data_IF_500991158454
#
_entry.id   IF_500991158454
#
_cell.length_a   1.000
_cell.length_b   1.000
_cell.length_c   1.000
_cell.angle_alpha   90.00
_cell.angle_beta   90.00
_cell.angle_gamma   90.00
#
_symmetry.space_group_name_H-M   'P 1'
#
loop_
_entity.id
_entity.type
_entity.pdbx_description
1 polymer ?
#
# COMPACT_ATOMS: atom_id res chain seq x y z
N UNK A 1 30.70 2.12 15.11
CA UNK A 1 30.11 1.18 13.80
C UNK A 1 29.57 0.15 13.78
N UNK A 2 29.58 -0.64 14.90
CA UNK A 2 28.51 -1.70 14.85
C UNK A 2 27.40 -1.52 14.78
N UNK A 3 26.34 -0.73 15.16
CA UNK A 3 24.89 -0.54 15.78
C UNK A 3 24.44 -0.20 14.12
N UNK A 4 25.35 0.63 13.35
CA UNK A 4 25.46 1.48 11.75
C UNK A 4 25.44 0.13 10.75
N UNK A 5 26.72 -1.07 10.74
CA UNK A 5 26.59 -1.92 9.78
C UNK A 5 25.13 -2.81 10.35
N UNK A 6 25.08 -3.25 11.49
CA UNK A 6 23.55 -3.92 12.11
C UNK A 6 22.48 -3.21 11.51
N UNK A 7 21.74 -2.27 11.27
CA UNK A 7 21.19 -1.32 10.83
C UNK A 7 21.14 -1.98 9.48
N UNK A 8 22.35 -1.52 9.12
CA UNK A 8 22.22 -1.42 7.32
C UNK A 8 21.73 -2.91 7.10
N UNK A 9 22.38 -4.17 7.92
CA UNK A 9 22.12 -5.57 7.53
C UNK A 9 20.20 -5.76 7.48
N UNK A 10 19.87 -5.36 8.86
CA UNK A 10 18.91 -5.50 9.40
C UNK A 10 17.62 -4.78 8.40
N UNK A 11 17.95 -3.84 8.40
CA UNK A 11 16.55 -3.03 7.10
C UNK A 11 16.69 -3.20 5.85
N UNK A 12 18.28 -3.35 5.25
CA UNK A 12 18.69 -4.22 3.87
C UNK A 12 17.90 -5.01 3.61
N UNK A 13 18.34 -6.00 4.43
CA UNK A 13 18.09 -7.88 4.12
C UNK A 13 16.72 -7.96 4.58
N UNK A 14 16.86 -8.23 6.01
CA UNK A 14 15.94 -9.06 6.72
C UNK A 14 14.52 -8.21 6.25
N UNK A 15 14.55 -7.00 6.40
CA UNK A 15 13.55 -6.33 6.42
C UNK A 15 12.76 -6.51 4.75
N UNK A 16 14.00 -6.09 4.10
CA UNK A 16 13.32 -6.46 2.68
C UNK A 16 13.02 -7.50 2.45
N UNK A 17 13.04 -8.47 2.81
CA UNK A 17 12.82 -10.00 2.40
C UNK A 17 11.67 -10.02 3.02
N UNK A 18 11.18 -9.43 4.02
CA UNK A 18 10.22 -10.21 5.17
C UNK A 18 8.83 -9.13 3.75
N UNK A 19 9.32 -7.86 3.85
CA UNK A 19 8.20 -7.07 2.72
C UNK A 19 8.16 -8.09 1.36
N UNK A 20 9.33 -7.83 0.76
CA UNK A 20 9.28 -8.68 -0.62
C UNK A 20 8.43 -9.93 -0.46
N UNK A 21 8.37 -10.80 0.50
CA UNK A 21 7.31 -12.17 0.70
C UNK A 21 6.29 -11.65 0.87
N UNK A 22 5.47 -10.75 1.84
CA UNK A 22 4.20 -10.40 1.72
C UNK A 22 3.61 -10.03 0.71
N UNK A 23 4.81 -9.20 -0.67
CA UNK A 23 3.91 -9.08 -1.40
C UNK A 23 3.71 -10.19 -2.59
N UNK A 24 4.91 -10.69 -2.50
CA UNK A 24 4.87 -12.21 -3.60
C UNK A 24 3.79 -13.30 -3.52
N UNK A 25 3.32 -13.09 -1.79
CA UNK A 25 2.26 -13.82 -1.47
C UNK A 25 1.28 -13.25 -1.76
N UNK A 26 0.97 -12.01 -2.29
CA UNK A 26 -0.03 -11.12 -2.45
C UNK A 26 -0.26 -11.36 -4.53
N UNK A 27 1.12 -11.44 -5.12
CA UNK A 27 0.87 -11.61 -6.30
C UNK A 27 0.48 -13.32 -6.84
N UNK A 28 1.16 -14.01 -5.85
CA UNK A 28 0.48 -15.58 -5.91
C UNK A 28 -0.69 -16.18 -5.73
N UNK A 29 -1.26 -15.24 -4.55
CA UNK A 29 -2.99 -15.13 -4.98
C UNK A 29 -3.95 -15.12 -5.49
N UNK A 30 -3.25 -13.60 -6.22
CA UNK A 30 -3.91 -12.84 -7.58
C UNK A 30 -4.10 -13.84 -8.75
N UNK A 31 -2.52 -14.43 -9.22
CA UNK A 31 -2.16 -14.91 -10.14
C UNK A 31 -2.94 -16.45 -10.43
N UNK A 32 -2.94 -17.12 -9.18
CA UNK A 32 -3.57 -18.13 -8.57
C UNK A 32 -5.18 -18.04 -9.22
N UNK A 33 -5.74 -16.97 -8.59
CA UNK A 33 -6.79 -16.66 -8.85
C UNK A 33 -7.64 -16.52 -10.04
N UNK A 34 -6.71 -15.56 -10.65
CA UNK A 34 -7.05 -14.62 -12.35
C UNK A 34 -6.53 -15.50 -13.30
N UNK A 35 -5.68 -16.02 -13.47
CA UNK A 35 -4.42 -16.58 -14.47
C UNK A 35 -4.66 -18.32 -13.99
N UNK A 36 -4.78 -18.10 -13.09
CA UNK A 36 -4.67 -20.20 -12.76
C UNK A 36 -3.06 -20.58 -12.45
N UNK A 37 -2.25 -19.60 -12.51
CA UNK A 37 -0.67 -19.86 -12.41
C UNK A 37 -0.66 -20.78 -11.02
N UNK A 38 0.13 -21.38 -10.88
CA UNK A 38 0.58 -22.15 -9.77
C UNK A 38 1.65 -21.29 -8.99
N UNK A 39 2.14 -21.43 -7.87
CA UNK A 39 2.40 -20.40 -6.94
C UNK A 39 4.18 -19.95 -7.25
N UNK A 40 5.14 -21.07 -8.00
CA UNK A 40 6.65 -21.12 -8.48
C UNK A 40 6.57 -20.31 -10.23
N UNK A 41 4.99 -20.73 -10.48
CA UNK A 41 5.37 -19.81 -12.33
C UNK A 41 5.09 -18.39 -12.06
N UNK A 42 3.99 -17.78 -10.79
CA UNK A 42 3.89 -16.49 -10.39
C UNK A 42 5.21 -15.64 -10.10
N UNK A 43 5.72 -16.26 -9.49
CA UNK A 43 7.13 -16.23 -8.92
C UNK A 43 8.12 -15.75 -9.80
N UNK A 44 8.11 -16.98 -10.61
CA UNK A 44 9.00 -17.05 -11.64
C UNK A 44 8.63 -15.71 -12.96
N UNK A 45 7.59 -15.71 -13.15
CA UNK A 45 7.09 -14.67 -14.36
C UNK A 45 7.20 -13.47 -13.43
N UNK A 46 6.83 -13.10 -12.55
CA UNK A 46 6.64 -12.14 -11.89
C UNK A 46 7.77 -11.40 -11.55
N UNK A 47 8.63 -11.77 -11.09
CA UNK A 47 10.24 -12.08 -10.80
C UNK A 47 10.85 -11.40 -12.55
N UNK A 48 11.11 -12.11 -13.02
CA UNK A 48 11.13 -11.88 -14.84
C UNK A 48 10.97 -10.82 -15.22
N UNK A 49 10.10 -10.26 -15.09
CA UNK A 49 9.16 -9.09 -15.71
C UNK A 49 10.04 -7.98 -15.18
N UNK A 50 9.76 -8.04 -13.31
CA UNK A 50 10.04 -7.00 -13.13
C UNK A 50 11.46 -6.55 -12.84
N UNK A 51 12.58 -7.60 -12.98
CA UNK A 51 14.09 -7.57 -13.29
C UNK A 51 14.39 -7.19 -14.33
N UNK A 52 13.27 -7.69 -15.64
CA UNK A 52 13.88 -7.16 -17.13
C UNK A 52 13.40 -5.87 -17.30
N UNK A 53 12.21 -4.71 -16.98
CA UNK A 53 11.96 -4.04 -16.72
C UNK A 53 12.41 -2.99 -15.91
N UNK A 54 13.16 -3.52 -14.87
CA UNK A 54 13.85 -2.66 -13.76
C UNK A 54 15.37 -2.49 -14.39
N UNK A 55 16.29 -3.16 -14.71
CA UNK A 55 17.44 -3.54 -15.37
C UNK A 55 17.18 -2.25 -16.83
N UNK A 56 16.28 -2.28 -17.53
CA UNK A 56 16.01 -1.95 -18.78
C UNK A 56 15.76 -0.26 -18.13
N UNK A 57 14.96 -0.15 -17.22
CA UNK A 57 14.24 1.22 -17.09
C UNK A 57 14.92 1.74 -16.47
N UNK A 58 15.66 1.51 -15.47
CA UNK A 58 16.34 1.60 -14.61
C UNK A 58 15.29 2.73 -13.10
N UNK A 59 16.07 3.56 -12.60
CA UNK A 59 15.16 4.37 -11.46
C UNK A 59 13.78 5.26 -11.82
N UNK A 60 14.09 6.03 -13.05
CA UNK A 60 13.50 6.73 -14.22
C UNK A 60 12.19 5.78 -14.14
N UNK A 61 12.41 4.98 -15.05
CA UNK A 61 11.65 3.81 -14.92
C UNK A 61 10.42 3.50 -14.22
N UNK A 62 10.80 2.84 -12.79
CA UNK A 62 10.29 2.57 -11.77
C UNK A 62 9.06 3.73 -12.01
N UNK A 63 9.85 5.08 -11.35
CA UNK A 63 8.81 6.32 -11.16
C UNK A 63 7.52 6.26 -12.10
N UNK A 64 8.20 5.88 -13.30
CA UNK A 64 6.98 6.40 -14.58
C UNK A 64 5.88 4.95 -14.34
N UNK A 65 6.38 3.69 -14.07
CA UNK A 65 5.40 3.24 -13.68
C UNK A 65 4.55 2.84 -12.89
N UNK A 66 5.05 3.77 -11.36
CA UNK A 66 4.18 4.18 -10.48
C UNK A 66 3.45 4.83 -10.42
N UNK A 67 3.96 5.84 -11.31
CA UNK A 67 2.83 6.76 -12.01
C UNK A 67 1.35 6.30 -12.58
N UNK A 68 1.86 5.64 -13.10
CA UNK A 68 0.90 4.92 -14.28
C UNK A 68 -0.21 3.83 -13.91
N UNK A 69 0.40 2.87 -12.92
CA UNK A 69 -0.33 1.98 -12.12
C UNK A 69 -0.57 2.67 -10.81
N UNK A 70 -0.60 4.12 -10.46
CA UNK A 70 -1.85 4.85 -9.53
C UNK A 70 -2.68 5.04 -10.42
N UNK A 71 -2.78 5.13 -11.50
CA UNK A 71 -4.14 5.19 -12.25
C UNK A 71 -4.92 4.20 -12.72
N UNK A 72 -4.05 3.15 -13.18
CA UNK A 72 -4.86 1.92 -13.11
C UNK A 72 -5.64 1.56 -11.62
N UNK A 73 -4.69 1.41 -10.67
CA UNK A 73 -5.32 1.20 -9.81
C UNK A 73 -6.66 1.58 -9.31
N UNK A 74 -6.33 2.81 -8.99
CA UNK A 74 -7.43 3.71 -8.89
C UNK A 74 -9.16 3.78 -9.39
N UNK A 75 -8.47 3.69 -10.97
CA UNK A 75 -9.55 2.90 -12.16
C UNK A 75 -10.37 2.29 -11.39
N UNK A 76 -9.36 0.76 -11.44
CA UNK A 76 -9.76 -0.05 -10.89
C UNK A 76 -10.58 -0.15 -9.53
N UNK A 77 -10.23 0.42 -8.56
CA UNK A 77 -11.04 0.14 -7.75
C UNK A 77 -12.11 0.86 -7.50
N UNK A 78 -12.89 2.29 -7.74
CA UNK A 78 -13.44 2.91 -8.35
C UNK A 78 -14.67 2.02 -9.19
N UNK A 79 -14.07 1.59 -10.81
CA UNK A 79 -14.75 0.70 -11.64
C UNK A 79 -15.12 -0.51 -10.48
N UNK A 80 -14.79 -1.03 -9.50
CA UNK A 80 -15.05 -2.50 -8.93
C UNK A 80 -16.26 -1.70 -7.79
N UNK A 81 -15.89 -0.63 -7.13
CA UNK A 81 -16.69 -0.30 -6.13
C UNK A 81 -18.29 0.24 -6.85
N UNK A 82 -17.84 0.86 -7.90
CA UNK A 82 -19.53 0.74 -8.89
C UNK A 82 -20.14 -0.01 -9.23
N UNK A 83 -19.37 -0.98 -10.11
CA UNK A 83 -19.79 -2.14 -10.39
C UNK A 83 -20.59 -2.96 -9.09
N UNK A 84 -20.16 -3.28 -8.15
CA UNK A 84 -20.20 -4.39 -7.00
C UNK A 84 -21.67 -3.28 -6.05
N UNK A 85 -21.67 -2.42 -5.80
CA UNK A 85 -22.78 -1.61 -5.67
C UNK A 85 -23.92 -1.49 -6.64
N UNK A 86 -24.01 -1.52 -7.74
CA UNK A 86 -24.62 -1.63 -8.81
C UNK A 86 -24.98 -2.68 -8.87
N UNK A 87 -24.82 -3.98 -8.27
CA UNK A 87 -25.58 -5.56 -8.69
C UNK A 87 -26.55 -5.42 -7.99
N UNK A 88 -27.52 -6.49 -8.84
CA UNK A 88 -28.72 -6.76 -8.70
C UNK A 88 -29.06 -7.39 -6.83
N UNK A 89 -28.23 -7.68 -6.32
CA UNK A 89 -28.55 -8.42 -4.73
C UNK A 89 -28.01 -6.95 -3.78
N UNK A 90 -26.94 -5.81 -5.06
CA UNK A 90 -26.86 -4.79 -3.53
C UNK A 90 -28.27 -3.78 -3.83
N UNK A 91 -28.47 -3.55 -4.69
CA UNK A 91 -30.09 -2.39 -5.06
C UNK A 91 -29.21 -0.88 -4.96
N UNK A 92 -28.19 -0.82 -5.43
CA UNK A 92 -27.21 0.21 -5.63
C UNK A 92 -27.11 0.78 -4.09
N UNK A 93 -26.77 2.27 -3.75
CA UNK A 93 -25.94 2.95 -2.36
C UNK A 93 -26.83 3.06 -1.94
N UNK A 94 -27.93 3.26 -2.07
CA UNK A 94 -29.50 3.87 -1.05
C UNK A 94 -30.18 2.60 -0.07
N UNK A 95 -29.86 0.96 -0.94
CA UNK A 95 -30.21 -0.18 -0.81
C UNK A 95 -28.75 -0.25 0.38
N UNK A 96 -27.82 -0.20 -0.01
CA UNK A 96 -26.39 -0.73 1.12
C UNK A 96 -26.60 0.58 2.00
N UNK A 97 -26.56 1.28 2.26
CA UNK A 97 -26.35 2.52 3.03
C UNK A 97 -27.64 2.22 4.20
N UNK A 98 -29.21 1.67 4.08
CA UNK A 98 -30.14 1.19 4.12
C UNK A 98 -30.09 -0.28 5.29
N UNK A 99 -28.99 -0.72 4.26
CA UNK A 99 -29.05 -2.50 5.10
C UNK A 99 -28.39 -2.46 6.51
N UNK A 100 -29.39 -3.59 7.36
CA UNK A 100 -29.36 -3.63 8.94
C UNK A 100 -27.80 -3.50 9.42
N UNK A 101 -27.06 -4.42 8.58
CA UNK A 101 -25.80 -5.24 8.57
C UNK A 101 -24.51 -3.93 8.13
N UNK A 102 -25.13 -2.94 7.61
CA UNK A 102 -24.27 -1.54 7.30
C UNK A 102 -24.80 -0.44 8.23
N UNK A 103 -26.00 0.21 8.40
CA UNK A 103 -26.16 0.78 8.97
C UNK A 103 -25.47 1.28 10.06
N UNK A 104 -25.08 0.24 10.94
CA UNK A 104 -24.64 0.59 12.40
C UNK A 104 -23.07 0.60 12.43
N UNK A 105 -22.56 0.24 11.07
CA UNK A 105 -21.10 0.48 10.80
C UNK A 105 -20.54 1.73 9.73
N UNK A 106 -21.47 2.33 9.51
CA UNK A 106 -21.37 4.09 8.93
C UNK A 106 -20.71 4.81 9.41
N UNK A 107 -20.93 4.72 11.10
CA UNK A 107 -20.53 5.29 12.34
C UNK A 107 -18.74 5.65 11.83
N UNK A 108 -18.67 6.98 11.62
CA UNK A 108 -17.19 7.09 11.87
C UNK A 108 -16.22 7.15 12.95
N UNK A 109 -17.46 7.13 14.21
CA UNK A 109 -16.73 7.10 15.72
C UNK A 109 -17.37 5.94 16.37
N UNK A 110 -16.72 4.85 16.61
CA UNK A 110 -17.19 3.65 17.42
C UNK A 110 -18.19 4.09 18.24
N UNK A 111 -19.26 3.43 18.92
CA UNK A 111 -20.02 3.55 20.23
C UNK A 111 -19.33 3.85 21.47
N UNK A 112 -19.31 5.24 21.63
CA UNK A 112 -19.05 4.71 23.33
C UNK A 112 -19.50 4.09 24.50
N UNK A 113 -20.47 3.52 24.02
CA UNK A 113 -21.27 2.77 25.11
C UNK A 113 -20.11 1.56 24.78
N UNK A 114 -19.71 0.78 23.94
CA UNK A 114 -18.67 -0.29 23.36
C UNK A 114 -17.79 -0.19 24.06
N UNK A 115 -17.29 -0.24 25.17
CA UNK A 115 -15.60 -0.21 25.44
C UNK A 115 -14.80 -0.87 24.88
N UNK A 116 -14.73 -1.85 24.89
CA UNK A 116 -14.00 -2.76 23.97
C UNK A 116 -13.51 -1.47 22.09
N UNK A 117 -14.37 -1.92 20.97
CA UNK A 117 -15.07 -1.10 20.30
C UNK A 117 -13.96 0.48 20.32
N UNK A 118 -14.31 0.74 21.69
CA UNK A 118 -13.72 2.47 21.73
C UNK A 118 -12.38 2.40 21.89
N UNK A 119 -11.64 1.36 22.53
CA UNK A 119 -10.25 0.88 22.93
C UNK A 119 -9.50 0.64 21.64
N UNK A 120 -10.44 -0.36 20.79
CA UNK A 120 -9.18 -0.72 19.85
C UNK A 120 -9.48 -0.24 18.81
N UNK A 121 -10.62 0.82 18.36
CA UNK A 121 -10.82 1.40 16.94
C UNK A 121 -9.99 3.02 17.19
N UNK A 122 -10.44 3.66 18.47
CA UNK A 122 -10.19 4.81 18.70
C UNK A 122 -8.77 4.79 19.50
N UNK A 123 -8.46 4.55 20.84
CA UNK A 123 -7.79 4.66 21.53
C UNK A 123 -6.66 3.87 21.40
N UNK A 124 -6.27 2.99 21.24
CA UNK A 124 -5.21 2.18 20.68
C UNK A 124 -4.77 2.81 19.63
N UNK A 125 -5.46 3.70 18.24
CA UNK A 125 -4.77 3.88 17.25
C UNK A 125 -4.11 5.47 17.57
N UNK A 126 -4.94 6.11 18.06
CA UNK A 126 -4.82 7.34 18.86
C UNK A 126 -3.44 7.62 19.94
N UNK A 127 -3.40 6.82 20.23
CA UNK A 127 -2.53 6.77 21.84
C UNK A 127 -1.36 5.68 21.37
N UNK A 128 -1.16 4.88 20.90
CA UNK A 128 -0.45 4.29 20.78
C UNK A 128 0.29 4.36 18.92
N UNK A 129 -0.40 3.69 17.83
CA UNK A 129 -0.24 3.57 16.99
C UNK A 129 0.09 4.77 16.30
N UNK A 130 -0.32 6.26 16.44
CA UNK A 130 -0.22 7.47 16.17
C UNK A 130 1.07 8.04 16.54
N UNK A 131 1.33 7.70 16.95
CA UNK A 131 3.35 7.96 17.82
C UNK A 131 4.02 7.30 16.72
N UNK A 132 3.99 6.16 16.35
CA UNK A 132 4.71 5.07 16.24
C UNK A 132 4.53 4.96 14.58
N UNK A 133 3.19 5.20 13.80
CA UNK A 133 2.88 5.31 12.73
C UNK A 133 3.50 6.40 11.78
N UNK A 134 3.93 6.16 10.50
CA UNK A 134 3.53 6.76 9.24
C UNK A 134 3.15 8.10 8.89
N UNK A 135 4.44 9.31 9.26
CA UNK A 135 5.04 9.91 8.87
C UNK A 135 6.44 9.47 7.69
N UNK A 136 6.52 10.57 6.50
CA UNK A 136 7.46 10.18 5.63
C UNK A 136 8.62 10.20 7.22
N UNK A 137 9.27 9.02 6.80
CA UNK A 137 10.70 8.89 7.55
C UNK A 137 10.55 8.18 8.81
N UNK A 138 9.15 7.89 9.53
CA UNK A 138 9.07 6.77 10.39
C UNK A 138 8.79 4.93 9.64
N UNK A 139 9.16 4.99 8.55
CA UNK A 139 9.09 3.48 8.07
C UNK A 139 10.29 3.03 8.41
N UNK A 140 10.64 1.56 8.46
CA UNK A 140 11.65 1.06 8.85
C UNK A 140 13.22 1.34 8.46
N UNK A 141 12.43 1.49 6.97
CA UNK A 141 14.24 2.34 5.89
C UNK A 141 14.24 4.05 6.57
N UNK A 142 13.53 4.53 7.56
CA UNK A 142 14.37 5.62 7.66
C UNK A 142 13.56 7.02 6.55
N UNK A 143 12.33 6.59 6.14
CA UNK A 143 12.33 7.57 4.72
C UNK A 143 13.25 7.43 3.76
N UNK A 144 13.68 6.45 3.35
CA UNK A 144 14.86 5.79 2.55
C UNK A 144 14.03 5.92 0.87
N UNK A 145 12.91 5.82 0.97
CA UNK A 145 12.33 6.21 -0.45
C UNK A 145 11.88 7.08 -0.50
N UNK A 146 11.67 8.01 0.40
CA UNK A 146 10.86 9.33 -0.09
C UNK A 146 12.66 10.16 -0.60
N UNK A 147 13.62 9.83 0.09
CA UNK A 147 14.30 10.42 0.48
C UNK A 147 15.34 10.24 -1.03
N UNK A 148 15.10 9.00 -1.38
CA UNK A 148 15.57 8.12 -2.98
C UNK A 148 14.90 9.37 -3.96
N UNK A 149 13.55 8.86 -3.92
CA UNK A 149 13.09 10.01 -4.57
C UNK A 149 13.35 11.60 -5.24
N UNK A 150 13.31 12.39 -3.57
CA UNK A 150 14.24 13.77 -3.55
C UNK A 150 15.29 13.80 -3.78
N UNK A 151 16.79 12.81 -3.96
CA UNK A 151 17.90 13.32 -4.71
C UNK A 151 17.83 12.45 -5.54
N UNK A 152 17.14 11.93 -6.22
CA UNK A 152 16.92 11.59 -7.93
C UNK A 152 16.51 12.64 -8.66
N UNK A 153 15.62 14.05 -8.13
CA UNK A 153 15.16 14.71 -8.37
C UNK A 153 16.19 15.67 -9.57
N UNK A 154 15.40 16.46 -10.02
CA UNK A 154 16.43 17.28 -10.94
C UNK A 154 17.16 18.48 -10.29
N UNK A 155 16.78 18.65 -9.66
CA UNK A 155 16.67 20.37 -8.70
C UNK A 155 16.01 20.37 -7.88
N UNK A 156 16.85 21.52 -7.05
CA UNK A 156 15.23 21.27 -5.41
C UNK A 156 14.14 22.08 -5.90
N UNK A 157 13.77 22.81 -6.54
CA UNK A 157 12.01 22.81 -7.46
C UNK A 157 11.16 21.97 -7.10
N UNK A 158 11.90 20.92 -8.47
CA UNK A 158 11.37 19.66 -8.47
C UNK A 158 11.29 18.78 -7.40
N UNK A 159 12.18 18.43 -6.60
CA UNK A 159 12.44 17.65 -5.21
C UNK A 159 11.13 18.16 -4.29
N UNK A 160 10.91 19.51 -4.14
CA UNK A 160 9.70 20.52 -3.15
C UNK A 160 8.54 20.33 -4.20
N UNK A 161 8.20 20.25 -5.49
CA UNK A 161 7.21 20.43 -6.40
C UNK A 161 6.84 18.50 -5.97
N UNK A 162 7.55 17.52 -5.87
CA UNK A 162 7.33 16.46 -6.20
C UNK A 162 6.99 15.96 -4.31
N UNK A 163 7.51 16.39 -3.67
CA UNK A 163 7.00 16.49 -2.04
C UNK A 163 5.13 16.76 -1.89
N UNK A 164 5.16 17.57 -2.46
CA UNK A 164 3.95 18.60 -2.37
C UNK A 164 2.96 17.73 -3.21
N UNK A 165 3.00 17.13 -4.49
CA UNK A 165 2.24 16.43 -4.91
C UNK A 165 1.99 14.85 -4.66
N UNK A 166 3.16 14.24 -3.60
CA UNK A 166 2.82 13.30 -2.71
C UNK A 166 1.89 13.32 -1.29
N UNK A 167 1.99 14.77 -1.17
CA UNK A 167 1.07 14.41 0.19
C UNK A 167 -0.44 15.47 -0.54
#
# INVERSE_FOLDING_TARGET
>A
KFLRKFRAIYLGIIFNVITMSAVTLAAIKIGGIMLGLEPWQTVLTAGLVTVTFSAIGGFKGVVYTDVILFFVAMGGAIGAAVYLVNLPEVGGIEALLANENVVGKISILPDFGDREALIALLIIPLAVQWWSSWYPGAEPGGGGYIAQRMFAAKDENHAIGATFFFN
#
